data_IF_241470238300
#
_entry.id   IF_241470238300
#
_cell.length_a   1.000
_cell.length_b   1.000
_cell.length_c   1.000
_cell.angle_alpha   90.00
_cell.angle_beta   90.00
_cell.angle_gamma   90.00
#
_symmetry.space_group_name_H-M   'P 1'
#
loop_
_entity.id
_entity.type
_entity.pdbx_description
1 polymer ?
#
# COMPACT_ATOMS: atom_id res chain seq x y z
N UNK A 1 -25.60 1.50 5.44
CA UNK A 1 -25.33 1.30 3.82
C UNK A 1 -24.82 -0.61 4.01
N UNK A 2 -25.22 -1.33 2.72
CA UNK A 2 -24.78 -2.68 3.06
C UNK A 2 -23.47 -2.31 1.72
N UNK A 3 -22.75 -3.11 2.12
CA UNK A 3 -21.33 -3.41 1.45
C UNK A 3 -21.57 -4.43 0.59
N UNK A 4 -21.10 -4.59 -0.78
CA UNK A 4 -21.41 -5.89 -1.56
C UNK A 4 -20.07 -6.00 -1.96
N UNK A 5 -20.13 -7.42 -2.21
CA UNK A 5 -18.66 -7.94 -2.84
C UNK A 5 -19.02 -8.54 -4.49
N UNK A 6 -18.29 -7.67 -5.11
CA UNK A 6 -18.62 -8.50 -6.54
C UNK A 6 -17.36 -8.95 -7.36
N UNK A 7 -17.61 -9.72 -8.13
CA UNK A 7 -16.00 -10.27 -8.62
C UNK A 7 -15.68 -8.74 -9.59
N UNK A 8 -14.42 -8.22 -9.78
CA UNK A 8 -14.15 -7.04 -10.80
C UNK A 8 -14.85 -7.39 -12.36
N UNK A 9 -14.71 -8.61 -13.07
CA UNK A 9 -15.24 -8.24 -14.55
C UNK A 9 -16.85 -8.19 -14.44
N UNK A 10 -17.71 -8.37 -13.11
CA UNK A 10 -18.88 -8.08 -13.45
C UNK A 10 -19.52 -7.13 -12.50
N UNK A 11 -18.91 -6.48 -11.80
CA UNK A 11 -19.30 -5.40 -11.19
C UNK A 11 -18.64 -3.50 -11.79
N UNK A 12 -17.64 -3.89 -13.03
CA UNK A 12 -17.36 -2.20 -13.91
C UNK A 12 -18.23 -1.35 -13.89
N UNK A 13 -19.13 -1.61 -14.40
CA UNK A 13 -20.07 -0.78 -14.87
C UNK A 13 -20.86 0.00 -13.50
N UNK A 14 -21.04 -0.53 -12.69
CA UNK A 14 -21.98 -0.26 -11.37
C UNK A 14 -20.47 0.38 -10.49
N UNK A 15 -19.36 -0.10 -10.13
CA UNK A 15 -18.86 0.80 -9.69
C UNK A 15 -18.45 2.27 -10.50
N UNK A 16 -18.63 2.29 -11.70
CA UNK A 16 -18.58 3.59 -12.81
C UNK A 16 -19.55 4.43 -12.14
N UNK A 17 -20.55 3.97 -12.42
CA UNK A 17 -21.96 4.82 -11.90
C UNK A 17 -21.91 5.52 -10.56
N UNK A 18 -21.31 4.70 -9.34
CA UNK A 18 -21.08 4.77 -7.86
C UNK A 18 -20.40 6.15 -7.87
N UNK A 19 -19.03 6.08 -9.03
CA UNK A 19 -17.97 7.33 -8.88
C UNK A 19 -18.64 8.20 -9.16
N UNK A 20 -18.78 8.02 -10.48
CA UNK A 20 -19.66 9.18 -11.62
C UNK A 20 -20.72 9.99 -10.37
N UNK A 21 -21.32 9.30 -9.39
CA UNK A 21 -22.56 10.00 -8.21
C UNK A 21 -21.79 9.92 -7.17
N UNK A 22 -20.42 10.47 -7.06
CA UNK A 22 -19.79 11.25 -5.84
C UNK A 22 -19.54 9.72 -5.15
N UNK A 23 -19.45 8.45 -5.06
CA UNK A 23 -19.91 7.35 -4.08
C UNK A 23 -18.30 6.40 -4.24
N UNK A 24 -17.86 5.81 -3.17
CA UNK A 24 -17.01 5.22 -2.74
C UNK A 24 -16.63 3.58 -3.91
N UNK A 25 -16.09 3.14 -4.24
CA UNK A 25 -15.62 2.39 -4.78
C UNK A 25 -14.34 1.63 -4.04
N UNK A 26 -14.27 -0.09 -3.62
CA UNK A 26 -12.61 -0.68 -3.55
C UNK A 26 -12.59 -1.05 -4.39
N UNK A 27 -11.24 -0.90 -5.33
CA UNK A 27 -10.69 -1.67 -6.54
C UNK A 27 -9.51 -2.81 -5.99
N UNK A 28 -9.30 -3.48 -6.87
CA UNK A 28 -8.05 -4.34 -6.63
C UNK A 28 -6.74 -3.72 -7.83
N UNK A 29 -5.49 -3.77 -6.95
CA UNK A 29 -4.60 -3.62 -7.48
C UNK A 29 -3.42 -4.65 -7.42
N UNK A 30 -2.17 -4.29 -8.10
CA UNK A 30 -0.82 -5.72 -7.96
C UNK A 30 -0.70 -5.50 -6.86
N UNK A 31 -0.28 -4.04 -6.01
CA UNK A 31 0.24 -3.48 -4.66
C UNK A 31 -0.80 -4.17 -3.55
N UNK A 32 -1.52 -3.25 -3.31
CA UNK A 32 -3.33 -3.71 -2.28
C UNK A 32 -4.35 -2.88 -2.46
N UNK A 33 -5.26 -3.18 -1.93
CA UNK A 33 -7.06 -2.52 -2.81
C UNK A 33 -6.72 -1.49 -2.28
N UNK A 34 -7.20 -0.67 -3.25
CA UNK A 34 -7.50 1.11 -2.91
C UNK A 34 -9.28 1.32 -2.76
N UNK A 35 -8.89 1.98 -1.71
CA UNK A 35 -10.33 2.79 -1.83
C UNK A 35 -10.57 4.08 -2.38
N UNK A 36 -11.48 3.99 -3.81
CA UNK A 36 -11.54 5.17 -4.38
C UNK A 36 -12.69 5.90 -4.41
N UNK A 37 -12.29 7.48 -4.57
CA UNK A 37 -13.48 8.38 -5.25
C UNK A 37 -12.60 9.07 -6.09
N UNK A 38 -13.67 9.90 -6.92
CA UNK A 38 -13.47 10.88 -7.94
C UNK A 38 -12.55 11.71 -7.58
N UNK A 39 -11.19 11.94 -8.43
CA UNK A 39 -10.35 12.89 -7.65
C UNK A 39 -10.48 13.97 -8.05
N UNK A 40 -10.96 14.85 -8.73
CA UNK A 40 -11.74 16.23 -8.99
C UNK A 40 -12.87 16.64 -8.31
N UNK A 41 -13.42 16.05 -7.22
CA UNK A 41 -14.92 16.01 -6.75
C UNK A 41 -14.05 15.95 -4.91
N UNK A 42 -13.75 17.26 -4.45
CA UNK A 42 -13.88 17.29 -3.00
C UNK A 42 -14.76 16.50 -2.73
N UNK A 43 -15.88 16.82 -2.29
CA UNK A 43 -17.18 16.04 -1.52
C UNK A 43 -16.75 14.32 -1.30
N UNK A 44 -16.60 14.19 -2.41
CA UNK A 44 -16.18 12.68 -2.75
C UNK A 44 -15.16 12.34 -2.07
N UNK A 45 -13.50 12.82 -2.11
CA UNK A 45 -12.94 12.22 -1.67
C UNK A 45 -12.62 12.64 -0.24
N UNK A 46 -13.61 13.36 0.12
CA UNK A 46 -13.94 13.52 1.75
C UNK A 46 -14.88 12.72 2.45
N UNK A 47 -15.36 11.89 1.78
CA UNK A 47 -16.10 10.41 2.06
C UNK A 47 -14.65 9.62 2.48
N UNK A 48 -13.48 9.49 1.38
CA UNK A 48 -12.36 8.56 2.08
C UNK A 48 -12.01 8.64 3.32
N UNK A 49 -11.94 9.82 3.45
CA UNK A 49 -11.44 10.04 5.14
C UNK A 49 -12.17 9.44 6.16
N UNK A 50 -13.55 10.06 6.35
CA UNK A 50 -14.27 9.55 6.85
C UNK A 50 -14.71 7.95 6.88
N UNK A 51 -15.03 7.40 5.76
CA UNK A 51 -14.53 5.78 5.94
C UNK A 51 -13.64 4.96 6.50
N UNK A 52 -12.25 5.67 6.41
CA UNK A 52 -11.51 4.90 6.99
C UNK A 52 -11.06 5.76 8.39
N UNK A 53 -11.46 6.82 9.08
CA UNK A 53 -11.55 7.53 10.11
C UNK A 53 -9.47 7.85 10.15
N UNK A 54 -9.51 8.48 8.81
CA UNK A 54 -8.08 9.24 8.36
C UNK A 54 -8.13 10.53 8.71
N UNK A 55 -7.06 10.82 8.92
CA UNK A 55 -6.73 12.30 8.99
C UNK A 55 -6.42 12.96 7.51
N UNK A 56 -6.84 14.08 7.56
CA UNK A 56 -7.30 15.05 5.88
C UNK A 56 -5.66 15.75 5.64
N UNK A 57 -4.52 15.40 6.68
CA UNK A 57 -3.08 15.63 6.41
C UNK A 57 -2.22 15.36 5.89
N UNK A 58 -2.47 13.78 5.40
CA UNK A 58 -1.95 13.12 4.86
C UNK A 58 -2.14 12.32 3.56
N UNK A 59 -1.74 12.97 2.25
CA UNK A 59 -2.33 13.12 1.16
C UNK A 59 -2.45 11.71 0.42
N UNK A 60 -3.29 11.72 -0.71
CA UNK A 60 -3.95 10.46 -1.14
C UNK A 60 -3.29 10.48 -3.14
N UNK A 61 -3.21 9.39 -3.43
CA UNK A 61 -2.16 9.11 -5.27
C UNK A 61 -3.76 9.07 -5.89
N UNK A 62 -3.36 9.67 -6.92
CA UNK A 62 -4.26 9.85 -7.99
C UNK A 62 -4.05 8.12 -8.70
N UNK A 63 -5.34 8.08 -9.41
CA UNK A 63 -4.82 6.74 -10.04
C UNK A 63 -4.99 6.89 -11.20
N UNK A 64 -4.56 6.45 -12.56
CA UNK A 64 -5.05 6.69 -14.20
C UNK A 64 -5.02 5.25 -14.85
N UNK A 65 -5.55 5.58 -15.56
CA UNK A 65 -6.08 4.37 -16.64
C UNK A 65 -5.42 4.52 -18.09
N UNK A 66 -4.83 5.85 -18.22
CA UNK A 66 -3.89 5.97 -19.32
C UNK A 66 -2.58 7.57 -19.12
N UNK A 67 -1.69 7.54 -19.60
CA UNK A 67 -0.83 8.70 -19.42
C UNK A 67 -1.22 10.06 -20.35
N UNK A 68 -2.19 9.97 -20.77
CA UNK A 68 -3.18 10.76 -21.44
C UNK A 68 -3.94 12.10 -20.28
N UNK A 69 -4.12 11.26 -19.39
CA UNK A 69 -4.99 11.89 -18.31
C UNK A 69 -3.95 12.59 -17.32
N UNK A 70 -2.43 12.53 -17.09
CA UNK A 70 -1.75 13.04 -16.33
C UNK A 70 -1.67 14.51 -16.45
N UNK A 71 -2.20 15.01 -18.06
CA UNK A 71 -2.39 16.66 -17.99
C UNK A 71 -3.14 17.16 -17.79
N UNK A 72 -4.25 16.13 -16.79
CA UNK A 72 -6.07 16.89 -16.46
C UNK A 72 -4.98 16.93 -15.11
N UNK A 73 -4.36 16.31 -14.50
CA UNK A 73 -3.97 15.96 -12.84
C UNK A 73 -2.93 16.70 -12.51
N UNK A 74 -1.30 17.23 -13.43
CA UNK A 74 -0.44 17.47 -13.14
C UNK A 74 0.11 18.69 -14.58
N UNK A 75 0.87 19.58 -13.89
CA UNK A 75 1.16 20.81 -14.65
C UNK A 75 2.97 20.87 -15.08
N UNK A 76 3.65 21.08 -15.81
CA UNK A 76 5.21 21.18 -15.48
C UNK A 76 5.87 19.57 -15.37
N UNK A 77 4.87 18.74 -16.62
CA UNK A 77 5.38 17.43 -16.28
C UNK A 77 6.74 16.88 -16.87
N UNK A 78 8.13 16.67 -16.47
CA UNK A 78 9.00 16.55 -17.16
C UNK A 78 9.54 15.30 -17.94
N UNK A 79 10.20 14.82 -19.06
CA UNK A 79 10.25 14.29 -19.93
C UNK A 79 10.39 12.27 -19.42
N UNK A 80 11.68 13.17 -18.50
CA UNK A 80 11.82 11.93 -17.35
C UNK A 80 10.46 11.68 -16.91
N UNK A 81 9.09 11.97 -16.58
CA UNK A 81 7.71 11.26 -16.37
C UNK A 81 7.65 10.12 -17.22
N UNK A 82 7.44 11.01 -18.53
CA UNK A 82 7.77 9.56 -19.62
C UNK A 82 8.54 8.61 -19.91
N UNK A 83 9.78 8.44 -19.60
CA UNK A 83 10.38 7.53 -19.62
C UNK A 83 10.51 6.74 -18.30
N UNK A 84 10.00 6.81 -17.65
CA UNK A 84 9.82 6.07 -15.84
C UNK A 84 8.32 5.34 -16.44
N UNK A 85 7.32 6.14 -16.86
CA UNK A 85 6.08 5.42 -17.30
C UNK A 85 6.09 4.41 -18.36
N UNK A 86 6.97 4.61 -19.18
CA UNK A 86 7.09 3.36 -20.44
C UNK A 86 7.49 2.40 -19.59
N UNK A 87 8.42 2.21 -18.84
CA UNK A 87 8.87 0.94 -18.46
C UNK A 87 8.16 0.34 -16.98
N UNK A 88 7.72 1.45 -16.47
CA UNK A 88 6.66 1.06 -15.35
C UNK A 88 5.70 1.17 -14.99
N UNK A 89 5.55 1.38 -15.75
CA UNK A 89 3.29 1.76 -16.06
C UNK A 89 2.88 1.24 -17.12
N UNK A 90 1.92 0.17 -17.25
CA UNK A 90 1.31 -0.26 -15.48
C UNK A 90 2.15 -0.44 -14.84
N UNK A 91 1.82 0.07 -13.44
CA UNK A 91 2.79 -0.95 -12.47
C UNK A 91 2.85 -0.37 -11.29
N UNK A 92 3.72 -0.75 -10.14
CA UNK A 92 3.98 -0.39 -8.78
C UNK A 92 4.60 0.96 -8.56
N UNK A 93 4.39 2.08 -9.78
CA UNK A 93 5.36 3.16 -9.43
C UNK A 93 4.62 4.40 -9.30
N UNK A 94 4.65 5.13 -8.37
CA UNK A 94 4.15 6.47 -7.98
C UNK A 94 4.76 7.43 -8.36
N UNK A 95 4.40 8.32 -9.38
CA UNK A 95 5.61 9.54 -9.32
C UNK A 95 4.41 10.74 -9.10
N UNK A 96 5.49 11.72 -8.17
CA UNK A 96 4.78 12.93 -7.58
C UNK A 96 5.10 13.83 -8.48
N UNK A 97 4.27 14.79 -9.03
CA UNK A 97 4.34 15.35 -9.85
C UNK A 97 4.08 17.38 -9.31
N UNK A 98 4.10 18.49 -10.06
CA UNK A 98 3.45 19.35 -9.67
C UNK A 98 1.80 19.26 -9.69
N UNK A 99 1.07 19.21 -8.76
CA UNK A 99 -0.70 19.26 -8.92
C UNK A 99 -1.06 20.31 -10.12
N UNK A 100 -2.00 19.84 -10.66
CA UNK A 100 -2.67 20.87 -11.60
C UNK A 100 -3.73 21.80 -10.90
N UNK A 101 -4.13 22.80 -11.24
CA UNK A 101 -5.74 23.46 -10.41
C UNK A 101 -7.12 22.92 -10.02
N UNK A 102 -6.85 21.44 -11.48
CA UNK A 102 -7.89 20.74 -11.16
C UNK A 102 -8.32 19.92 -9.98
N UNK A 103 -7.02 19.24 -9.45
CA UNK A 103 -6.89 18.51 -7.76
C UNK A 103 -7.14 19.34 -7.24
N UNK A 104 -8.51 19.28 -6.51
CA UNK A 104 -8.56 19.59 -4.92
C UNK A 104 -7.26 19.54 -3.98
N UNK A 105 -7.07 20.80 -3.06
CA UNK A 105 -5.99 20.89 -1.85
C UNK A 105 -6.30 19.32 -0.87
N UNK A 106 -7.78 18.82 -0.53
CA UNK A 106 -7.49 17.57 0.04
C UNK A 106 -7.19 16.58 -0.56
N UNK A 107 -6.62 16.17 -1.70
CA UNK A 107 -6.32 15.26 -2.24
C UNK A 107 -4.73 15.29 -1.95
N UNK A 108 -4.17 15.94 -2.14
CA UNK A 108 -2.71 16.45 -1.31
C UNK A 108 -2.64 17.24 -0.37
N UNK A 109 -3.62 17.09 0.64
CA UNK A 109 -3.36 17.33 2.30
C UNK A 109 -2.90 19.00 1.82
N UNK A 110 -2.90 19.68 1.26
CA UNK A 110 -2.79 21.02 1.22
C UNK A 110 -1.65 21.20 0.36
N UNK A 111 -0.92 20.62 -0.19
CA UNK A 111 0.56 20.59 -0.69
C UNK A 111 -0.13 20.77 -2.21
N UNK A 112 1.46 21.39 -3.09
CA UNK A 112 1.48 21.53 -4.16
C UNK A 112 1.89 20.36 -5.60
N UNK A 113 1.83 19.30 -4.49
CA UNK A 113 2.70 18.33 -5.60
C UNK A 113 1.39 16.89 -5.46
N UNK A 114 1.28 16.01 -6.77
CA UNK A 114 0.29 15.07 -6.15
C UNK A 114 1.30 13.80 -6.39
N UNK A 115 0.64 12.74 -6.34
CA UNK A 115 1.08 11.61 -6.60
C UNK A 115 0.09 11.22 -8.04
N UNK A 116 0.75 10.41 -8.74
CA UNK A 116 0.16 9.93 -9.89
C UNK A 116 0.62 8.46 -10.03
N UNK A 117 -0.12 7.23 -10.31
CA UNK A 117 0.22 6.11 -10.39
C UNK A 117 -1.16 5.35 -11.64
N UNK A 118 -0.51 4.67 -12.29
CA UNK A 118 -1.07 4.05 -13.40
C UNK A 118 -1.09 2.32 -12.63
N UNK A 119 -2.11 1.89 -12.32
CA UNK A 119 -1.87 0.26 -11.58
C UNK A 119 -2.23 -0.57 -12.81
N UNK A 120 -1.08 -2.03 -12.47
CA UNK A 120 -1.14 -2.88 -13.03
C UNK A 120 -2.51 -3.79 -13.67
N UNK A 121 -3.52 -3.93 -12.94
CA UNK A 121 -4.59 -4.32 -12.94
C UNK A 121 -5.80 -3.94 -13.99
N UNK A 122 -6.31 -4.76 -15.01
CA UNK A 122 -6.90 -4.52 -16.22
C UNK A 122 -8.40 -3.62 -15.48
N UNK A 123 -8.94 -4.64 -14.52
CA UNK A 123 -10.11 -4.31 -14.17
C UNK A 123 -10.30 -2.54 -13.78
N UNK A 124 -8.81 -2.40 -12.80
CA UNK A 124 -9.25 -1.21 -12.08
C UNK A 124 -8.73 0.52 -13.15
N UNK A 125 -7.75 -0.12 -14.22
CA UNK A 125 -7.72 0.46 -15.39
C UNK A 125 -9.14 0.86 -16.58
N UNK A 126 -9.85 -0.05 -16.92
CA UNK A 126 -11.36 -0.19 -16.89
C UNK A 126 -12.34 0.58 -16.43
N UNK A 127 -12.21 1.00 -14.99
CA UNK A 127 -13.29 1.61 -13.91
C UNK A 127 -12.83 2.74 -14.41
N UNK A 128 -11.28 3.22 -14.30
CA UNK A 128 -11.03 4.65 -14.44
C UNK A 128 -11.32 5.23 -15.48
N UNK A 129 -11.47 4.53 -16.62
CA UNK A 129 -11.76 5.04 -18.03
C UNK A 129 -12.98 4.88 -17.91
N UNK A 130 -14.26 4.14 -17.40
CA UNK A 130 -15.64 4.54 -17.68
C UNK A 130 -16.12 5.64 -16.77
N UNK A 131 -15.14 5.78 -15.95
CA UNK A 131 -15.51 6.80 -14.70
C UNK A 131 -14.50 8.35 -15.07
N UNK A 132 -13.77 8.56 -13.84
CA UNK A 132 -12.60 9.61 -13.29
C UNK A 132 -11.63 8.93 -12.95
N UNK A 133 -10.41 9.66 -13.39
CA UNK A 133 -9.30 9.60 -12.71
C UNK A 133 -9.25 9.60 -10.76
N UNK A 134 -8.77 8.37 -10.08
CA UNK A 134 -9.35 8.19 -8.63
C UNK A 134 -8.40 8.40 -7.61
N UNK A 135 -9.32 9.44 -6.87
CA UNK A 135 -7.94 9.59 -5.77
C UNK A 135 -8.19 8.36 -4.76
N UNK A 136 -7.19 7.50 -4.37
CA UNK A 136 -7.43 6.31 -3.41
C UNK A 136 -6.08 6.38 -2.29
N UNK A 137 -6.01 6.10 -0.94
CA UNK A 137 -5.46 5.25 -0.05
C UNK A 137 -5.34 3.55 -0.52
N UNK A 138 -5.07 3.21 0.23
CA UNK A 138 -4.74 1.56 0.64
C UNK A 138 -6.90 1.63 1.23
N UNK A 139 -7.26 0.33 1.11
CA UNK A 139 -8.50 0.50 1.49
C UNK A 139 -8.87 -0.44 2.90
N UNK A 140 -8.60 -0.07 3.85
CA UNK A 140 -8.25 -0.72 5.41
C UNK A 140 -8.34 0.88 6.36
N UNK A 141 -8.96 0.38 7.32
CA UNK A 141 -9.05 1.49 8.55
C UNK A 141 -8.08 2.40 8.72
N UNK A 142 -7.84 3.24 9.00
CA UNK A 142 -6.62 4.05 9.43
C UNK A 142 -5.57 3.32 9.98
N UNK A 143 -4.85 3.69 10.21
CA UNK A 143 -3.76 2.70 11.05
C UNK A 143 -3.32 1.03 10.93
N UNK A 144 -4.48 -0.08 10.59
CA UNK A 144 -4.61 -1.19 10.61
C UNK A 144 -4.12 -1.80 9.54
N UNK A 145 -3.40 -2.94 9.55
CA UNK A 145 -2.51 -3.93 8.22
C UNK A 145 -3.20 -3.50 6.26
N UNK A 146 -2.50 -2.85 5.69
CA UNK A 146 -2.99 -2.77 4.38
C UNK A 146 -3.84 -3.87 3.59
N UNK A 147 -4.87 -4.20 2.68
CA UNK A 147 -5.18 -5.47 2.75
C UNK A 147 -5.28 -6.33 0.88
N UNK A 148 -4.61 -7.08 1.11
CA UNK A 148 -4.24 -8.11 0.23
C UNK A 148 -5.20 -8.56 -0.69
N UNK A 149 -6.84 -8.78 -0.03
CA UNK A 149 -7.76 -9.74 -0.26
C UNK A 149 -8.55 -8.79 -0.53
N UNK A 150 -9.83 -9.04 -1.14
CA UNK A 150 -11.14 -7.95 -0.73
C UNK A 150 -12.02 -8.78 0.68
N UNK A 151 -11.97 -9.48 1.29
CA UNK A 151 -12.29 -10.21 2.44
C UNK A 151 -11.17 -9.39 3.15
N UNK A 152 -10.21 -9.01 3.28
CA UNK A 152 -9.44 -7.85 4.18
C UNK A 152 -10.29 -6.56 4.30
N UNK A 153 -10.82 -6.37 3.13
CA UNK A 153 -11.15 -4.51 2.67
C UNK A 153 -12.71 -4.82 3.57
N UNK A 154 -13.67 -5.90 3.52
CA UNK A 154 -14.43 -6.47 3.85
C UNK A 154 -14.64 -6.48 5.56
N UNK A 155 -13.83 -6.54 5.97
CA UNK A 155 -13.63 -6.96 7.89
C UNK A 155 -13.36 -5.37 8.01
N UNK A 156 -12.78 -4.96 7.62
CA UNK A 156 -12.37 -3.17 7.75
C UNK A 156 -13.54 -2.19 7.49
N UNK A 157 -14.10 -2.02 6.25
CA UNK A 157 -14.91 -0.93 5.84
C UNK A 157 -16.38 -1.96 5.40
N UNK A 158 -17.07 -2.71 5.77
CA UNK A 158 -18.22 -3.38 5.85
C UNK A 158 -19.06 -2.43 6.15
N UNK A 159 -20.19 -1.83 5.84
CA UNK A 159 -20.80 -0.57 6.16
C UNK A 159 -20.94 1.08 5.90
N UNK A 160 -19.45 1.20 5.31
CA UNK A 160 -18.60 1.62 5.08
C UNK A 160 -18.21 2.47 3.70
N UNK A 161 -18.72 1.35 2.86
CA UNK A 161 -18.56 2.01 1.26
C UNK A 161 -19.87 0.55 0.30
N UNK A 162 -19.78 1.18 -0.71
CA UNK A 162 -20.77 1.07 -1.26
C UNK A 162 -20.34 -0.15 -1.89
N UNK A 163 -19.73 -0.86 -2.90
CA UNK A 163 -18.70 -1.94 -3.71
C UNK A 163 -17.38 -2.20 -3.43
N UNK A 164 -17.26 -3.44 -3.18
CA UNK A 164 -15.80 -4.23 -3.61
C UNK A 164 -15.80 -4.71 -4.96
N UNK A 165 -15.11 -4.23 -5.31
CA UNK A 165 -14.30 -5.26 -6.45
C UNK A 165 -13.42 -5.83 -6.25
N UNK A 166 -13.57 -7.62 -6.35
CA UNK A 166 -13.02 -8.81 -6.19
C UNK A 166 -11.95 -9.07 -7.51
N UNK A 167 -10.65 -8.70 -7.14
CA UNK A 167 -10.21 -9.59 -8.37
C UNK A 167 -8.88 -10.79 -8.12
N UNK A 168 -9.06 -11.11 -6.55
CA UNK A 168 -8.21 -12.07 -5.96
C UNK A 168 -7.09 -11.48 -5.17
N UNK A 169 -5.77 -12.17 -4.61
CA UNK A 169 -5.07 -11.97 -3.59
C UNK A 169 -3.99 -10.67 -4.45
N UNK A 170 -3.45 -9.93 -3.82
CA UNK A 170 -2.74 -9.03 -4.61
C UNK A 170 -1.16 -9.30 -5.05
N UNK A 171 -0.72 -9.59 -6.67
CA UNK A 171 0.25 -9.96 -6.16
C UNK A 171 1.85 -9.54 -5.74
N UNK A 172 2.13 -8.15 -5.74
CA UNK A 172 3.35 -7.55 -5.07
C UNK A 172 3.38 -7.66 -3.71
N UNK A 173 1.69 -7.23 -2.91
CA UNK A 173 1.71 -7.48 -1.57
C UNK A 173 1.95 -6.38 -0.29
N UNK A 174 2.85 -5.19 -1.16
CA UNK A 174 2.93 -4.07 -0.17
C UNK A 174 3.13 -2.99 -1.70
N UNK A 175 2.53 -1.43 -0.42
CA UNK A 175 1.81 -0.51 -1.89
C UNK A 175 3.36 -0.17 -2.59
N UNK A 176 3.23 0.80 -3.82
CA UNK A 176 3.96 1.14 -4.80
C UNK A 176 4.99 2.24 -4.28
N UNK A 177 6.18 1.67 -4.88
CA UNK A 177 7.38 2.70 -5.02
C UNK A 177 6.81 4.25 -4.78
N UNK A 178 7.40 5.48 -4.05
CA UNK A 178 6.82 6.78 -4.28
C UNK A 178 7.97 7.34 -4.75
N UNK A 179 8.33 7.97 -6.17
CA UNK A 179 9.19 8.60 -6.53
C UNK A 179 8.84 9.96 -6.61
N UNK A 180 9.39 11.01 -6.01
CA UNK A 180 9.57 12.71 -6.22
C UNK A 180 10.33 13.13 -7.10
N UNK A 181 9.56 13.65 -8.58
CA UNK A 181 10.35 14.11 -10.08
C UNK A 181 10.27 16.06 -9.64
N UNK A 182 10.00 16.68 -8.27
CA UNK A 182 9.72 17.61 -7.87
C UNK A 182 10.51 18.49 -7.26
N UNK A 183 11.98 17.58 -7.30
CA UNK A 183 13.10 18.18 -6.73
C UNK A 183 14.23 18.21 -7.77
N UNK A 184 15.58 18.91 -7.56
CA UNK A 184 16.23 19.11 -8.42
C UNK A 184 16.96 17.57 -8.56
N UNK A 185 17.39 16.34 -7.22
CA UNK A 185 17.79 15.24 -7.38
C UNK A 185 16.83 14.26 -6.90
N UNK A 186 16.06 13.26 -8.26
CA UNK A 186 14.75 12.46 -8.07
C UNK A 186 15.02 11.46 -6.73
N UNK A 187 13.73 11.55 -5.48
CA UNK A 187 14.33 10.97 -4.32
C UNK A 187 12.68 10.21 -3.70
N UNK A 188 13.61 8.82 -3.57
CA UNK A 188 12.36 7.42 -2.88
C UNK A 188 11.74 8.29 -1.99
N UNK A 189 10.37 8.71 -1.66
CA UNK A 189 9.86 9.09 -0.47
C UNK A 189 9.31 7.99 0.21
N UNK A 190 8.68 6.72 -0.49
CA UNK A 190 8.80 5.42 -0.11
C UNK A 190 9.01 4.30 -0.87
N UNK A 191 9.87 3.22 -0.28
CA UNK A 191 10.58 2.74 -1.16
C UNK A 191 9.46 1.41 -1.12
N UNK A 192 9.42 0.42 -2.50
CA UNK A 192 8.77 -0.50 -2.97
C UNK A 192 9.69 -1.38 -3.90
N UNK A 193 8.52 -2.20 -4.61
CA UNK A 193 8.84 -3.12 -5.67
C UNK A 193 9.78 -2.52 -6.56
N UNK A 194 9.35 -1.68 -7.07
CA UNK A 194 10.73 -0.58 -7.97
C UNK A 194 11.62 -0.36 -6.85
N UNK A 195 12.74 -0.62 -7.64
CA UNK A 195 13.57 0.17 -6.58
C UNK A 195 14.80 1.01 -6.91
N UNK A 196 15.50 1.17 -5.82
CA UNK A 196 16.89 2.22 -6.30
C UNK A 196 17.18 1.88 -7.49
N UNK A 197 17.99 0.81 -7.60
CA UNK A 197 18.91 0.60 -8.71
C UNK A 197 17.95 0.22 -10.03
N UNK A 198 16.74 0.08 -9.96
CA UNK A 198 15.88 -0.69 -11.16
C UNK A 198 15.65 1.46 -11.85
N UNK A 199 15.91 1.97 -10.95
CA UNK A 199 15.34 3.63 -10.99
C UNK A 199 16.73 4.24 -12.25
N UNK A 200 18.03 4.15 -11.59
CA UNK A 200 18.78 4.69 -11.28
C UNK A 200 19.34 4.60 -13.09
N UNK A 201 19.25 3.65 -14.16
CA UNK A 201 19.34 3.60 -15.43
C UNK A 201 18.70 4.88 -16.38
N UNK A 202 17.47 5.41 -15.66
CA UNK A 202 16.14 6.55 -16.28
C UNK A 202 16.60 7.89 -15.42
N UNK A 203 16.81 7.77 -14.16
CA UNK A 203 16.64 9.16 -13.21
C UNK A 203 18.33 9.13 -12.50
N UNK A 204 19.38 8.39 -13.35
CA UNK A 204 20.80 8.55 -13.26
C UNK A 204 21.40 8.94 -12.06
N UNK A 205 20.36 9.50 -11.20
CA UNK A 205 20.98 9.37 -9.74
C UNK A 205 19.82 9.37 -8.75
N UNK A 206 19.45 8.81 -7.72
CA UNK A 206 18.24 9.16 -6.87
C UNK A 206 18.81 8.65 -5.26
N UNK A 207 18.08 9.46 -4.68
CA UNK A 207 18.17 9.91 -3.17
C UNK A 207 17.49 9.10 -2.34
N UNK A 208 17.83 8.66 -1.49
CA UNK A 208 16.48 7.54 -0.33
C UNK A 208 16.52 8.04 1.00
N UNK A 209 17.41 9.27 1.06
CA UNK A 209 17.07 10.25 1.78
C UNK A 209 16.54 10.96 2.08
N UNK A 210 14.91 11.41 2.02
CA UNK A 210 13.94 12.20 2.14
C UNK A 210 14.28 13.13 3.87
N UNK A 211 14.67 14.62 3.38
CA UNK A 211 14.84 15.37 4.48
C UNK A 211 13.68 15.32 5.41
N UNK A 212 13.65 15.67 6.41
CA UNK A 212 12.15 15.80 7.28
C UNK A 212 11.41 17.07 6.43
N UNK A 213 10.09 16.78 5.60
CA UNK A 213 9.40 17.74 5.08
C UNK A 213 8.14 17.78 5.88
N UNK A 214 8.18 19.17 5.99
CA UNK A 214 6.97 19.42 6.83
C UNK A 214 5.31 19.19 6.62
N UNK A 215 5.43 19.16 5.46
CA UNK A 215 4.04 18.89 4.82
C UNK A 215 4.89 17.19 3.48
N UNK A 216 3.79 16.44 4.53
CA UNK A 216 3.93 15.07 3.92
C UNK A 216 3.53 14.80 2.25
N UNK A 217 4.51 14.60 1.37
CA UNK A 217 3.95 14.67 -0.46
C UNK A 217 3.27 12.89 -0.82
N UNK A 218 3.60 11.99 0.37
CA UNK A 218 3.37 10.62 0.01
C UNK A 218 2.62 10.25 1.68
N UNK A 219 1.56 9.13 1.17
CA UNK A 219 0.90 8.27 1.99
C UNK A 219 2.49 7.16 2.70
N UNK A 220 2.11 7.49 4.18
CA UNK A 220 2.76 6.64 5.30
C UNK A 220 4.35 7.03 5.41
N UNK A 221 4.42 8.24 5.17
CA UNK A 221 5.35 9.50 6.03
C UNK A 221 5.46 9.58 7.28
N UNK A 222 4.18 10.44 7.99
CA UNK A 222 3.78 10.66 9.17
C UNK A 222 3.34 9.85 10.83
N UNK A 223 2.79 9.04 9.94
CA UNK A 223 2.42 7.93 11.20
C UNK A 223 2.29 6.42 11.41
N UNK A 224 2.50 5.77 12.24
CA UNK A 224 2.77 4.43 12.52
C UNK A 224 1.32 3.87 11.53
N UNK A 225 1.63 2.90 10.62
CA UNK A 225 0.97 2.33 9.96
C UNK A 225 1.01 0.79 9.87
N UNK A 226 0.30 0.06 9.61
CA UNK A 226 0.45 -1.27 9.13
C UNK A 226 -0.15 -2.16 10.57
N UNK A 227 -0.15 -1.15 11.52
CA UNK A 227 0.22 -2.28 12.78
C UNK A 227 -1.32 -2.99 12.95
N UNK A 228 -0.64 -4.38 12.96
CA UNK A 228 -1.69 -5.35 13.90
C UNK A 228 -2.51 -5.01 15.05
N UNK A 229 -3.61 -5.00 15.66
CA UNK A 229 -3.88 -5.01 16.86
C UNK A 229 -3.47 -5.72 18.24
N UNK A 230 -2.60 -6.38 17.95
CA UNK A 230 -1.73 -7.60 19.23
C UNK A 230 -0.18 -7.27 19.01
N UNK A 231 0.61 -7.52 20.05
CA UNK A 231 1.66 -7.80 20.09
C UNK A 231 2.44 -7.68 19.04
N UNK A 232 3.23 -7.09 18.33
CA UNK A 232 4.10 -7.37 16.92
C UNK A 232 6.04 -7.14 17.74
N UNK A 233 6.31 -8.11 17.35
CA UNK A 233 7.98 -7.93 16.49
C UNK A 233 8.70 -8.16 15.73
N UNK A 234 9.85 -7.98 15.42
CA UNK A 234 10.86 -8.49 14.61
C UNK A 234 12.09 -9.25 15.20
N UNK A 235 12.58 -9.87 14.57
CA UNK A 235 13.67 -11.06 15.10
C UNK A 235 14.68 -11.21 14.26
N UNK A 236 15.64 -10.81 14.97
CA UNK A 236 17.22 -10.32 13.98
C UNK A 236 17.59 -11.61 13.12
N UNK A 237 17.13 -13.17 13.65
CA UNK A 237 17.41 -14.37 12.83
C UNK A 237 16.52 -15.10 13.63
N UNK A 238 15.87 -16.29 13.06
CA UNK A 238 15.19 -17.30 13.36
C UNK A 238 15.64 -17.88 14.46
N UNK A 239 16.62 -18.14 14.94
CA UNK A 239 17.11 -18.46 16.70
C UNK A 239 16.63 -17.67 17.60
N UNK A 240 16.58 -16.30 17.55
CA UNK A 240 15.78 -15.18 18.29
C UNK A 240 14.23 -15.30 18.42
N UNK A 241 13.88 -15.68 16.86
CA UNK A 241 12.56 -15.81 16.89
C UNK A 241 11.89 -16.98 17.97
N UNK A 242 12.94 -18.23 17.67
CA UNK A 242 12.56 -19.33 18.44
C UNK A 242 12.43 -19.37 19.59
N UNK A 243 13.55 -18.80 20.16
CA UNK A 243 13.68 -17.94 21.95
C UNK A 243 12.73 -17.35 22.05
N UNK A 244 12.14 -16.07 21.54
CA UNK A 244 10.71 -15.71 22.02
C UNK A 244 9.75 -15.96 22.21
N UNK A 245 9.58 -17.05 21.14
CA UNK A 245 8.20 -17.70 21.00
C UNK A 245 8.81 -18.45 22.49
N UNK A 246 9.25 -19.06 22.48
CA UNK A 246 9.20 -20.25 24.12
C UNK A 246 8.90 -19.38 25.32
N UNK A 247 9.75 -17.91 25.03
CA UNK A 247 9.65 -17.16 26.49
C UNK A 247 8.23 -16.74 26.39
N UNK A 248 7.68 -16.10 25.32
CA UNK A 248 5.86 -16.04 25.48
C UNK A 248 5.08 -17.12 25.72
N UNK A 249 5.48 -18.27 25.28
CA UNK A 249 4.77 -19.60 26.03
C UNK A 249 4.42 -19.53 27.19
N UNK A 250 5.98 -19.33 28.29
CA UNK A 250 6.24 -19.21 29.46
C UNK A 250 5.37 -18.50 30.21
N UNK A 251 5.33 -17.18 29.19
CA UNK A 251 4.23 -15.97 29.88
C UNK A 251 2.99 -16.40 29.59
N UNK A 252 2.42 -17.82 29.29
CA UNK A 252 0.95 -17.57 28.90
C UNK A 252 0.40 -17.38 27.97
N UNK A 253 1.07 -16.79 26.80
CA UNK A 253 0.85 -16.01 25.53
C UNK A 253 0.41 -17.08 24.30
N UNK A 254 -0.11 -17.50 23.53
CA UNK A 254 0.16 -18.21 22.48
C UNK A 254 0.62 -17.30 21.08
N UNK A 255 1.98 -17.36 20.69
CA UNK A 255 2.18 -16.79 19.83
C UNK A 255 2.37 -17.27 18.72
N UNK A 256 3.13 -16.60 17.63
CA UNK A 256 3.29 -17.05 16.22
C UNK A 256 4.61 -16.23 16.07
N UNK A 257 5.18 -17.53 15.11
CA UNK A 257 6.13 -16.78 14.18
C UNK A 257 5.79 -16.75 12.70
N UNK A 258 6.61 -15.85 12.00
CA UNK A 258 6.14 -15.45 10.67
C UNK A 258 6.92 -15.30 10.16
N UNK A 259 7.19 -16.44 8.80
CA UNK A 259 8.59 -16.52 8.63
C UNK A 259 8.64 -17.34 7.29
N UNK A 260 9.34 -17.26 6.31
CA UNK A 260 9.70 -18.19 5.33
C UNK A 260 10.23 -19.84 5.45
N UNK A 261 9.45 -20.21 4.48
CA UNK A 261 9.38 -21.78 4.69
C UNK A 261 10.82 -22.83 4.73
N UNK A 262 11.82 -21.81 4.53
CA UNK A 262 13.01 -22.05 4.75
C UNK A 262 14.04 -22.48 5.80
N UNK A 263 13.03 -22.05 7.30
CA UNK A 263 13.47 -21.79 8.52
C UNK A 263 12.01 -23.34 9.70
N UNK A 264 11.92 -23.77 8.65
CA UNK A 264 10.19 -24.94 8.75
C UNK A 264 11.03 -26.06 10.19
N UNK A 265 12.61 -26.17 9.45
CA UNK A 265 12.99 -27.42 10.83
C UNK A 265 13.53 -26.53 11.97
N UNK A 266 14.31 -25.22 12.34
CA UNK A 266 14.43 -24.98 13.11
C UNK A 266 12.93 -24.09 13.98
N UNK A 267 12.05 -23.41 13.49
CA UNK A 267 10.79 -23.24 13.92
C UNK A 267 10.43 -24.70 14.65
N UNK A 268 10.44 -26.13 14.27
CA UNK A 268 9.98 -27.41 14.85
C UNK A 268 8.92 -27.26 14.43
N UNK A 269 7.89 -27.78 15.73
CA UNK A 269 6.55 -27.60 16.24
C UNK A 269 5.68 -26.34 16.56
N UNK A 270 6.61 -25.16 16.91
CA UNK A 270 5.99 -23.66 16.79
C UNK A 270 5.19 -23.34 16.00
N UNK A 271 4.22 -22.66 16.31
CA UNK A 271 3.37 -22.46 15.52
C UNK A 271 3.98 -21.18 14.58
N UNK A 272 3.49 -21.68 13.15
CA UNK A 272 4.37 -20.73 12.04
C UNK A 272 3.06 -20.55 11.05
N UNK A 273 3.32 -19.42 10.57
CA UNK A 273 2.68 -19.22 9.21
C UNK A 273 3.60 -18.80 8.12
N UNK A 274 3.44 -19.03 7.51
CA UNK A 274 4.79 -19.48 5.84
C UNK A 274 4.22 -18.00 5.30
N UNK A 275 5.68 -17.11 4.80
CA UNK A 275 5.72 -16.44 3.98
C UNK A 275 6.10 -16.56 2.62
N UNK A 276 6.35 -18.09 2.50
CA UNK A 276 6.81 -18.85 1.15
C UNK A 276 8.52 -18.78 1.45
N UNK A 277 8.96 -18.86 0.06
CA UNK A 277 10.24 -19.32 0.24
C UNK A 277 11.56 -18.19 -0.22
N UNK A 278 10.67 -17.52 -0.87
CA UNK A 278 11.49 -16.04 -1.84
C UNK A 278 11.40 -14.65 -0.85
N UNK A 279 11.91 -14.22 -1.33
CA UNK A 279 11.87 -12.59 -0.85
C UNK A 279 10.60 -11.94 -1.28
N UNK A 280 10.09 -12.40 -2.85
CA UNK A 280 8.86 -12.28 -3.76
C UNK A 280 8.01 -12.60 -2.92
N UNK A 281 7.82 -14.35 -2.23
CA UNK A 281 6.95 -14.39 -1.89
C UNK A 281 6.64 -14.17 -0.30
N UNK A 282 7.86 -13.83 0.58
CA UNK A 282 7.84 -13.00 1.87
C UNK A 282 6.66 -11.50 1.77
N UNK A 283 7.52 -11.09 0.31
CA UNK A 283 6.42 -9.75 0.06
C UNK A 283 5.14 -9.62 -0.06
N UNK A 284 4.80 -10.68 -0.96
CA UNK A 284 3.31 -10.91 -1.38
C UNK A 284 2.39 -11.64 -0.23
N UNK A 285 3.06 -12.08 0.66
CA UNK A 285 2.17 -13.21 1.51
C UNK A 285 2.27 -11.83 3.07
N UNK A 286 3.31 -11.03 3.48
CA UNK A 286 3.45 -10.46 4.60
C UNK A 286 2.40 -9.87 5.38
N UNK A 287 1.11 -8.72 4.40
CA UNK A 287 -0.10 -8.46 4.69
C UNK A 287 -1.26 -9.52 5.54
N UNK A 288 -1.11 -10.63 4.11
CA UNK A 288 -2.35 -11.69 4.35
C UNK A 288 -1.65 -12.38 5.90
N UNK A 289 -0.59 -12.95 6.18
CA UNK A 289 0.13 -13.18 7.20
C UNK A 289 -0.47 -12.63 8.47
N UNK A 290 -0.11 -11.48 8.77
CA UNK A 290 -0.43 -10.41 9.73
C UNK A 290 -1.75 -10.59 9.73
N UNK A 291 -2.77 -10.28 8.55
CA UNK A 291 -4.49 -10.27 8.91
C UNK A 291 -5.42 -11.84 9.82
N UNK A 292 -4.15 -12.89 9.44
CA UNK A 292 -4.31 -14.56 10.11
C UNK A 292 -3.68 -14.47 11.33
N UNK A 293 -2.55 -13.66 11.57
CA UNK A 293 -2.09 -13.59 12.71
C UNK A 293 -2.83 -12.95 13.89
N UNK A 294 -3.15 -11.72 13.69
CA UNK A 294 -3.84 -10.84 14.85
C UNK A 294 -5.11 -11.61 15.29
N UNK A 295 -6.06 -12.23 14.45
CA UNK A 295 -7.09 -13.02 14.89
C UNK A 295 -6.69 -14.43 15.59
N UNK A 296 -5.84 -15.05 15.84
CA UNK A 296 -5.50 -16.36 15.87
C UNK A 296 -5.16 -16.37 16.90
N UNK A 297 -3.84 -15.42 17.37
CA UNK A 297 -2.71 -15.26 18.13
C UNK A 297 -2.53 -13.71 18.88
N UNK A 298 -1.97 -13.83 20.18
CA UNK A 298 -1.92 -12.66 20.41
C UNK A 298 -0.41 -12.17 20.92
N UNK A 299 0.51 -12.77 20.03
CA UNK A 299 1.98 -12.38 20.24
C UNK A 299 2.75 -12.62 18.93
N UNK A 300 2.80 -11.91 17.67
CA UNK A 300 3.30 -11.89 16.66
C UNK A 300 5.20 -11.48 16.48
N UNK A 301 5.70 -12.74 15.94
CA UNK A 301 7.45 -12.57 15.76
C UNK A 301 7.51 -13.01 14.16
N UNK A 302 7.97 -11.80 13.65
CA UNK A 302 8.49 -11.54 12.33
C UNK A 302 9.66 -12.09 12.12
N UNK A 303 10.11 -12.85 10.68
CA UNK A 303 11.48 -12.66 10.26
C UNK A 303 11.79 -11.19 10.10
N UNK A 304 13.43 -10.98 10.43
CA UNK A 304 13.81 -9.60 9.64
C UNK A 304 14.48 -10.44 8.53
N UNK A 305 14.40 -9.66 7.79
CA UNK A 305 15.24 -9.37 6.59
C UNK A 305 16.48 -8.52 5.84
N UNK A 306 17.68 -8.50 5.68
CA UNK A 306 18.72 -7.96 6.11
C UNK A 306 19.54 -7.62 4.86
N UNK A 307 18.93 -8.09 3.50
CA UNK A 307 19.54 -6.76 1.90
C UNK A 307 18.61 -5.62 1.76
N UNK A 308 18.92 -5.34 0.41
CA UNK A 308 18.90 -4.31 -0.34
C UNK A 308 17.42 -4.32 -0.87
N UNK A 309 17.03 -3.39 -1.61
CA UNK A 309 16.27 -3.21 -2.56
C UNK A 309 14.92 -4.01 -1.85
N UNK A 310 14.15 -5.16 -2.75
CA UNK A 310 12.84 -5.10 -2.15
C UNK A 310 12.73 -5.53 -0.54
N UNK A 311 13.74 -6.45 -0.13
CA UNK A 311 13.74 -6.73 1.30
C UNK A 311 14.26 -5.65 1.85
N UNK A 312 15.04 -3.77 1.60
CA UNK A 312 15.01 -2.99 2.19
C UNK A 312 13.19 -2.73 2.44
N UNK A 313 12.55 -2.56 1.29
CA UNK A 313 11.27 -2.23 0.65
C UNK A 313 10.07 -2.81 1.70
N UNK A 314 10.25 -4.24 2.01
CA UNK A 314 9.15 -4.94 2.69
C UNK A 314 9.76 -4.42 4.54
N UNK A 315 10.73 -4.42 4.71
CA UNK A 315 10.97 -4.61 6.32
C UNK A 315 11.03 -3.05 6.69
N UNK A 316 10.76 -2.12 5.81
CA UNK A 316 10.47 -1.04 5.97
C UNK A 316 8.68 -0.70 6.38
N UNK A 317 7.60 -2.11 5.63
CA UNK A 317 6.46 -1.89 6.37
C UNK A 317 6.42 -2.83 7.54
N UNK A 318 7.68 -3.92 7.62
CA UNK A 318 7.74 -4.59 9.00
C UNK A 318 7.77 -3.88 10.10
N UNK A 319 8.87 -3.16 10.29
CA UNK A 319 9.66 -2.23 11.08
C UNK A 319 8.32 -1.85 11.69
N UNK A 320 7.70 -0.91 10.89
CA UNK A 320 6.57 0.18 11.35
C UNK A 320 5.31 -1.18 11.86
N UNK A 321 5.19 -1.78 11.48
CA UNK A 321 3.76 -2.75 11.95
C UNK A 321 4.34 -3.12 13.00
N UNK A 322 5.97 -3.55 13.61
CA UNK A 322 6.12 -3.86 15.06
C UNK A 322 6.59 -2.76 16.03
N UNK A 323 5.65 -1.34 15.53
CA UNK A 323 6.35 -0.18 16.05
C UNK A 323 7.68 -0.17 16.27
N UNK A 324 9.08 -0.98 15.77
CA UNK A 324 10.69 -0.45 15.90
C UNK A 324 10.70 -1.13 17.19
N UNK A 325 9.78 -2.56 17.64
CA UNK A 325 10.36 -3.62 18.43
C UNK A 325 11.00 -4.63 18.10
N UNK A 326 12.28 -5.00 18.64
CA UNK A 326 13.00 -5.97 17.75
C UNK A 326 13.80 -6.76 18.92
N UNK A 327 13.86 -8.33 18.77
CA UNK A 327 14.27 -9.34 19.58
C UNK A 327 15.76 -10.16 19.11
#
# INVERSE_FOLDING_TARGET
MTTEIKKASDGIDEGAKIINEGGLVVFPTETVYGLGANAFDEQAVAKIFEAKGRPQDNPLIVHISSLEQVKDIAVDIPDKFYELADRFMPGPLTIILKKSDKIPYIVTAGGETVGVRMPKNVYTRELISKSFPLAAPSANRSKHISPTTAQHVYEDLNGEVELILDDGPCQVGIESTVLDLTVDVPTILRPGAVTAEMLLDIVGQVSQNGKVIKIAKAPGMKYTHYAPKVDTVTAVNIEHAANEYDKQVLLGKNPVIVARDIYRDVVGERNLISLGVTVEDYTRNIYSALHTAEKEYDYIIVEELHGQGLEASVMNRVTKAAGGKEV
#
